data_IF_326024352283
#
_entry.id   IF_326024352283
#
_cell.length_a   1.000
_cell.length_b   1.000
_cell.length_c   1.000
_cell.angle_alpha   90.00
_cell.angle_beta   90.00
_cell.angle_gamma   90.00
#
_symmetry.space_group_name_H-M   'P 1'
#
loop_
_entity.id
_entity.type
_entity.pdbx_description
1 polymer ?
#
# COMPACT_ATOMS: atom_id res chain seq x y z
N UNK A 1 2.64 -16.78 -6.71
CA UNK A 1 2.91 -15.28 -7.35
C UNK A 1 1.70 -14.80 -7.01
N UNK A 2 0.60 -14.77 -7.03
CA UNK A 2 -0.50 -13.79 -7.29
C UNK A 2 -0.70 -12.79 -6.61
N UNK A 3 -0.52 -12.98 -4.83
CA UNK A 3 -0.32 -11.84 -4.39
C UNK A 3 0.73 -10.63 -4.49
N UNK A 4 1.78 -11.17 -5.14
CA UNK A 4 2.92 -10.11 -5.14
C UNK A 4 2.06 -8.99 -6.89
N UNK A 5 1.36 -10.15 -7.73
CA UNK A 5 1.12 -9.55 -8.69
C UNK A 5 0.05 -8.98 -8.93
N UNK A 6 -0.94 -9.27 -7.75
CA UNK A 6 -1.90 -8.15 -7.41
C UNK A 6 -1.68 -7.21 -7.08
N UNK A 7 -0.90 -6.92 -5.77
CA UNK A 7 0.20 -5.94 -5.15
C UNK A 7 0.31 -4.57 -6.40
N UNK A 8 1.26 -5.36 -7.17
CA UNK A 8 1.95 -4.48 -8.00
C UNK A 8 0.53 -3.62 -9.46
N UNK A 9 -0.05 -4.70 -9.37
CA UNK A 9 -0.86 -4.11 -10.66
C UNK A 9 -1.97 -3.07 -10.20
N UNK A 10 -2.42 -3.18 -8.62
CA UNK A 10 -3.06 -2.29 -7.87
C UNK A 10 -2.29 -0.98 -7.66
N UNK A 11 -0.91 -1.17 -6.92
CA UNK A 11 -0.11 0.15 -7.11
C UNK A 11 0.02 0.82 -8.51
N UNK A 12 0.29 0.13 -10.03
CA UNK A 12 0.33 0.64 -11.26
C UNK A 12 -0.71 1.34 -11.31
N UNK A 13 -2.13 0.91 -11.10
CA UNK A 13 -3.85 1.69 -11.59
C UNK A 13 -3.78 3.01 -10.41
N UNK A 14 -3.35 2.85 -9.00
CA UNK A 14 -3.32 3.98 -8.28
C UNK A 14 -2.27 5.12 -9.06
N UNK A 15 -1.09 4.57 -8.90
CA UNK A 15 0.22 5.34 -9.25
C UNK A 15 -0.27 6.50 -11.05
N UNK A 16 -0.79 5.68 -11.87
CA UNK A 16 -1.54 5.76 -12.84
C UNK A 16 -2.90 6.80 -13.41
N UNK A 17 -3.34 6.74 -11.81
CA UNK A 17 -4.51 7.55 -11.49
C UNK A 17 -5.88 6.72 -12.41
N UNK A 18 -5.84 5.66 -13.05
CA UNK A 18 -6.96 4.78 -13.20
C UNK A 18 -7.46 4.18 -12.35
N UNK A 19 -7.47 4.31 -10.84
CA UNK A 19 -8.03 4.26 -9.75
C UNK A 19 -7.82 5.22 -8.81
N UNK A 20 -8.51 5.69 -7.86
CA UNK A 20 -8.66 6.49 -6.92
C UNK A 20 -9.31 5.97 -5.39
N UNK A 21 -10.49 4.71 -5.88
CA UNK A 21 -11.15 4.02 -4.44
C UNK A 21 -11.02 3.11 -3.62
N UNK A 22 -9.43 2.72 -3.51
CA UNK A 22 -9.25 1.87 -3.04
C UNK A 22 -7.99 2.09 -2.11
N UNK A 23 -7.67 1.00 -1.00
CA UNK A 23 -6.69 1.47 -0.45
C UNK A 23 -5.76 0.11 -0.04
N UNK A 24 -4.41 0.50 -0.44
CA UNK A 24 -3.64 -0.90 -0.26
C UNK A 24 -2.91 -0.84 1.25
N UNK A 25 -3.36 -1.95 2.09
CA UNK A 25 -2.54 -2.47 2.96
C UNK A 25 -1.87 -3.25 3.36
N UNK A 26 -0.79 -3.42 3.45
CA UNK A 26 0.27 -4.58 3.83
C UNK A 26 0.35 -4.76 5.09
N UNK A 27 -0.32 -6.10 5.42
CA UNK A 27 0.19 -6.86 7.09
C UNK A 27 1.12 -7.18 7.46
N UNK A 28 1.88 -6.79 8.49
CA UNK A 28 2.95 -6.97 8.83
C UNK A 28 4.10 -6.45 8.15
N UNK A 29 4.81 -5.41 8.76
CA UNK A 29 6.09 -4.48 7.87
C UNK A 29 7.30 -5.09 7.85
N UNK A 30 7.54 -5.93 8.80
CA UNK A 30 8.84 -6.68 8.49
C UNK A 30 9.00 -7.44 7.79
N UNK A 31 7.82 -8.68 7.50
CA UNK A 31 7.74 -9.49 6.27
C UNK A 31 8.13 -8.09 5.04
N UNK A 32 7.42 -7.56 4.88
CA UNK A 32 7.13 -6.50 3.38
C UNK A 32 8.65 -5.56 3.55
N UNK A 33 8.87 -5.26 4.34
CA UNK A 33 10.44 -4.55 4.65
C UNK A 33 11.58 -5.16 3.98
N UNK A 34 11.33 -6.66 4.44
CA UNK A 34 12.51 -7.24 4.02
C UNK A 34 12.11 -8.22 2.49
N UNK A 35 11.01 -8.13 2.32
CA UNK A 35 11.09 -9.00 0.96
C UNK A 35 10.86 -7.51 -0.38
N UNK A 36 10.82 -6.53 0.17
CA UNK A 36 10.95 -5.53 -1.16
C UNK A 36 11.89 -4.22 -0.49
N UNK A 37 12.64 -3.77 -1.11
CA UNK A 37 13.78 -2.87 -0.69
C UNK A 37 12.82 -1.56 -1.09
N UNK A 38 11.47 -0.70 -0.93
CA UNK A 38 10.69 0.30 -1.41
C UNK A 38 11.86 1.44 -1.85
N UNK A 39 12.98 1.68 -0.70
CA UNK A 39 13.61 2.71 -1.29
C UNK A 39 14.76 2.33 -1.98
N UNK A 40 15.35 1.30 -2.61
CA UNK A 40 16.04 0.92 -3.82
C UNK A 40 15.33 1.15 -5.18
N UNK A 41 13.76 1.07 -5.39
CA UNK A 41 13.06 1.12 -6.15
C UNK A 41 13.04 2.65 -7.15
N UNK A 42 13.20 3.45 -5.52
CA UNK A 42 13.23 4.80 -5.56
C UNK A 42 14.21 5.67 -6.26
N UNK A 43 15.33 4.91 -5.77
CA UNK A 43 17.00 5.38 -5.91
C UNK A 43 17.12 4.63 -7.71
N UNK A 44 16.79 3.98 -8.38
CA UNK A 44 16.60 3.51 -8.94
C UNK A 44 15.91 3.86 -10.07
N UNK A 45 14.95 5.05 -9.83
CA UNK A 45 13.95 5.28 -10.35
C UNK A 45 12.91 4.79 -10.77
N UNK A 46 12.40 3.46 -10.25
CA UNK A 46 11.42 2.92 -11.14
C UNK A 46 10.16 3.03 -9.98
N UNK A 47 10.00 3.85 -9.04
CA UNK A 47 8.37 3.93 -8.53
C UNK A 47 9.09 5.72 -8.13
N UNK A 48 8.30 7.26 -7.92
CA UNK A 48 8.40 8.04 -7.13
C UNK A 48 8.74 8.23 -5.76
N UNK A 49 9.40 8.82 -4.67
CA UNK A 49 9.17 9.48 -3.49
C UNK A 49 7.42 9.22 -3.04
N UNK A 50 6.79 10.12 -3.71
CA UNK A 50 5.08 10.02 -3.48
C UNK A 50 4.70 8.36 -3.59
N UNK A 51 5.31 7.51 -4.31
CA UNK A 51 4.42 6.71 -4.55
C UNK A 51 4.23 5.50 -3.26
N UNK A 52 5.37 6.02 -2.64
CA UNK A 52 5.29 5.21 -1.23
C UNK A 52 4.24 5.93 -0.06
N UNK A 53 3.52 6.29 -0.28
CA UNK A 53 2.42 7.37 0.21
C UNK A 53 0.90 6.53 -0.15
N UNK A 54 0.92 5.54 -1.42
CA UNK A 54 0.04 4.90 -1.69
C UNK A 54 -0.40 3.40 -1.26
N UNK A 55 0.64 2.89 -0.16
CA UNK A 55 -0.01 1.72 0.68
C UNK A 55 0.30 2.37 2.47
N UNK A 56 -0.26 1.48 3.20
CA UNK A 56 0.14 1.23 4.46
C UNK A 56 0.24 -0.22 4.94
N UNK A 57 1.10 0.61 6.24
CA UNK A 57 1.08 -0.86 6.86
C UNK A 57 -0.13 -0.86 8.21
N UNK A 58 0.04 -2.09 8.20
CA UNK A 58 -0.95 -2.59 9.70
C UNK A 58 -0.31 -3.56 10.37
N UNK A 59 -0.25 -3.89 11.64
CA UNK A 59 -0.26 -4.71 12.60
C UNK A 59 -1.06 -5.69 12.61
N UNK A 60 -2.23 -5.39 13.34
CA UNK A 60 -2.94 -5.70 13.52
C UNK A 60 -4.93 -5.83 12.70
N UNK A 61 -5.79 -6.55 13.01
CA UNK A 61 -6.95 -6.67 11.96
C UNK A 61 -7.71 -4.83 12.35
N UNK A 62 -7.67 -4.46 13.73
CA UNK A 62 -8.13 -3.30 14.20
C UNK A 62 -7.87 -2.13 13.46
N UNK A 63 -6.04 -1.94 13.41
CA UNK A 63 -5.40 -0.91 12.68
C UNK A 63 -5.75 -0.93 10.81
N UNK A 64 -5.85 -2.24 10.63
CA UNK A 64 -6.00 -2.01 8.97
C UNK A 64 -7.46 -1.73 8.61
N UNK A 65 -8.51 -2.05 9.79
CA UNK A 65 -9.91 -1.83 9.93
C UNK A 65 -10.32 0.01 9.70
N UNK A 66 -9.16 0.28 10.99
CA UNK A 66 -8.96 2.06 11.08
C UNK A 66 -9.09 2.89 10.31
N UNK A 67 -8.02 2.32 9.35
CA UNK A 67 -7.11 2.95 7.63
C UNK A 67 -8.48 2.82 6.33
N UNK A 68 -9.27 1.79 6.66
CA UNK A 68 -10.28 1.43 5.86
C UNK A 68 -11.27 2.69 5.93
N UNK A 69 -11.80 2.42 7.35
CA UNK A 69 -12.88 3.30 7.88
C UNK A 69 -12.73 4.91 7.95
N UNK A 70 -10.92 5.53 7.82
CA UNK A 70 -10.81 6.82 7.70
C UNK A 70 -11.00 6.93 6.27
N UNK A 71 -10.26 5.71 5.40
CA UNK A 71 -10.08 6.14 4.14
C UNK A 71 -11.55 6.32 3.13
N UNK A 72 -12.99 5.54 3.81
CA UNK A 72 -14.19 6.05 3.43
C UNK A 72 -15.01 6.71 3.72
N UNK A 73 -14.78 7.80 4.60
CA UNK A 73 -15.36 8.26 5.83
C UNK A 73 -16.52 7.75 7.13
N UNK A 74 -15.84 6.59 7.04
CA UNK A 74 -17.05 5.70 8.13
C UNK A 74 -16.09 6.31 9.66
N UNK A 75 -16.82 6.47 10.48
CA UNK A 75 -16.26 6.71 11.76
C UNK A 75 -15.91 5.45 12.49
N UNK A 76 -14.81 5.34 13.36
CA UNK A 76 -14.09 4.90 13.82
C UNK A 76 -14.55 4.48 14.83
N UNK A 77 -14.72 3.66 15.96
CA UNK A 77 -15.32 2.94 16.71
C UNK A 77 -15.01 2.63 17.98
#
# INVERSE_FOLDING_TARGET
>A
FGTLDELFETLTLLQTGKTDKVIVILVGRDFWERLINWQLLVEYGLIAQTDLDLFHYAETAQEAWDLIARHNGVPTT
#
